data_IF_833870294414
#
_entry.id   IF_833870294414
#
_cell.length_a   1.000
_cell.length_b   1.000
_cell.length_c   1.000
_cell.angle_alpha   90.00
_cell.angle_beta   90.00
_cell.angle_gamma   90.00
#
_symmetry.space_group_name_H-M   'P 1'
#
loop_
_entity.id
_entity.type
_entity.pdbx_description
1 polymer ?
#
# COMPACT_ATOMS: atom_id res chain seq x y z
N UNK A 1 25.93 -41.24 -5.95
CA UNK A 1 26.66 -40.21 -6.25
C UNK A 1 25.07 -38.96 -6.74
N UNK A 2 24.22 -38.62 -5.98
CA UNK A 2 23.84 -37.03 -5.20
C UNK A 2 24.55 -35.98 -6.86
N UNK A 3 23.93 -35.29 -6.60
CA UNK A 3 23.51 -34.37 -6.28
C UNK A 3 21.91 -33.83 -6.14
N UNK A 4 21.47 -33.76 -5.09
CA UNK A 4 20.17 -33.19 -4.33
C UNK A 4 20.70 -31.42 -4.81
N UNK A 5 19.74 -30.82 -5.19
CA UNK A 5 19.48 -29.53 -5.51
C UNK A 5 18.41 -28.78 -4.70
N UNK A 6 19.10 -28.44 -3.29
CA UNK A 6 18.59 -28.09 -2.58
C UNK A 6 17.64 -26.59 -2.89
N UNK A 7 16.98 -26.99 -3.18
CA UNK A 7 15.82 -25.47 -3.17
C UNK A 7 15.79 -24.47 -1.92
N UNK A 8 16.55 -23.48 -2.02
CA UNK A 8 16.74 -22.40 -0.97
C UNK A 8 15.71 -21.76 -1.02
N UNK A 9 14.64 -22.31 0.06
CA UNK A 9 13.33 -21.38 0.01
C UNK A 9 13.82 -20.11 0.80
N UNK A 10 13.47 -18.72 0.45
CA UNK A 10 13.86 -17.71 0.61
C UNK A 10 13.50 -17.76 2.01
N UNK A 11 14.98 -17.60 3.05
CA UNK A 11 14.72 -17.73 4.89
C UNK A 11 13.90 -15.97 4.75
N UNK A 12 12.71 -16.43 5.55
CA UNK A 12 11.82 -15.88 5.87
C UNK A 12 12.50 -15.01 7.56
N UNK A 13 12.81 -14.08 7.02
CA UNK A 13 13.49 -12.92 8.48
C UNK A 13 11.53 -12.53 9.00
N UNK A 14 11.56 -13.33 9.87
CA UNK A 14 9.85 -12.68 10.18
C UNK A 14 10.81 -12.19 11.45
N UNK A 15 10.99 -10.87 11.36
CA UNK A 15 11.30 -9.49 12.14
C UNK A 15 9.86 -9.88 13.53
N UNK A 16 10.35 -10.50 14.67
CA UNK A 16 9.30 -10.53 15.56
C UNK A 16 8.84 -9.72 16.72
N UNK A 17 9.08 -8.13 16.44
CA UNK A 17 8.72 -7.65 16.91
C UNK A 17 8.61 -6.05 16.54
N UNK A 18 8.17 -6.03 15.51
CA UNK A 18 6.78 -5.11 15.37
C UNK A 18 5.53 -5.07 15.52
N UNK A 19 4.69 -4.52 16.76
CA UNK A 19 3.51 -5.39 17.33
C UNK A 19 3.18 -3.78 17.86
N UNK A 20 1.61 -3.64 16.95
CA UNK A 20 1.37 -2.70 18.11
C UNK A 20 1.05 -2.75 19.14
N UNK A 21 0.82 -3.59 19.78
CA UNK A 21 0.88 -3.82 21.11
C UNK A 21 1.95 -3.15 21.97
N UNK A 22 2.82 -2.63 21.25
CA UNK A 22 3.55 -1.86 22.48
C UNK A 22 3.40 -0.22 22.45
N UNK A 23 2.86 0.07 23.88
CA UNK A 23 2.59 1.30 24.13
C UNK A 23 3.04 2.65 23.39
N UNK A 24 4.50 2.24 23.50
CA UNK A 24 5.37 3.46 22.73
C UNK A 24 5.46 3.70 21.45
N UNK A 25 4.73 3.26 20.82
CA UNK A 25 4.33 2.88 19.04
C UNK A 25 2.96 3.44 18.96
N UNK A 26 2.36 3.60 19.96
CA UNK A 26 1.01 4.13 20.02
C UNK A 26 0.72 5.98 20.16
N UNK A 27 0.94 6.61 18.52
CA UNK A 27 1.35 7.66 18.72
C UNK A 27 0.01 8.47 18.03
N UNK A 28 -0.92 9.09 18.41
CA UNK A 28 -2.38 9.58 18.15
C UNK A 28 -2.26 10.45 17.26
N UNK A 29 -0.79 11.43 16.91
CA UNK A 29 -0.31 12.43 15.93
C UNK A 29 -0.13 11.67 14.66
N UNK A 30 0.17 9.89 14.78
CA UNK A 30 0.49 9.38 13.54
C UNK A 30 -0.87 8.54 12.82
N UNK A 31 -1.72 8.01 13.56
CA UNK A 31 -2.82 7.17 13.61
C UNK A 31 -4.40 7.80 13.21
N UNK A 32 -4.21 8.99 14.18
CA UNK A 32 -5.53 10.09 14.12
C UNK A 32 -5.35 11.76 14.13
N UNK A 33 -4.20 11.79 13.16
CA UNK A 33 -3.48 13.11 12.68
C UNK A 33 -4.71 13.86 11.96
N UNK A 34 -5.34 14.73 13.21
CA UNK A 34 -6.20 16.01 12.81
C UNK A 34 -6.24 16.72 11.34
N UNK A 35 -5.06 16.64 10.45
CA UNK A 35 -5.43 17.33 9.25
C UNK A 35 -5.35 16.41 8.77
N UNK A 36 -4.89 15.11 8.62
CA UNK A 36 -5.07 14.40 7.65
C UNK A 36 -6.47 13.69 7.41
N UNK A 37 -7.25 13.44 8.91
CA UNK A 37 -8.85 13.32 8.87
C UNK A 37 -9.17 14.37 8.17
N UNK A 38 -9.67 15.63 8.98
CA UNK A 38 -10.06 16.67 7.87
C UNK A 38 -10.29 16.59 6.88
N UNK A 39 -8.71 16.22 5.92
CA UNK A 39 -9.08 16.16 4.24
C UNK A 39 -9.47 14.49 4.05
N UNK A 40 -9.27 13.38 4.80
CA UNK A 40 -9.93 12.32 4.48
C UNK A 40 -11.60 12.23 4.37
N UNK A 41 -12.43 13.02 5.71
CA UNK A 41 -13.62 13.52 5.72
C UNK A 41 -13.94 14.33 4.73
N UNK A 42 -13.37 15.61 3.85
CA UNK A 42 -14.08 16.31 3.26
C UNK A 42 -13.61 15.69 1.94
N UNK A 43 -12.56 14.52 1.57
CA UNK A 43 -12.76 13.98 0.39
C UNK A 43 -13.81 12.41 0.05
N UNK A 44 -14.09 12.02 1.47
CA UNK A 44 -14.79 10.96 1.37
C UNK A 44 -15.80 10.79 1.63
N UNK A 45 -16.17 11.83 2.81
CA UNK A 45 -17.77 11.70 3.53
C UNK A 45 -16.98 11.65 5.10
N UNK A 46 -18.11 11.97 6.26
CA UNK A 46 -18.00 11.69 7.16
C UNK A 46 -18.91 10.77 7.95
N UNK A 47 -18.41 9.78 8.83
CA UNK A 47 -16.99 9.91 9.02
C UNK A 47 -16.29 9.24 8.16
N UNK A 48 -14.87 9.27 7.81
CA UNK A 48 -14.66 8.60 7.20
C UNK A 48 -14.08 6.88 8.20
N UNK A 49 -13.36 5.81 7.06
CA UNK A 49 -13.31 4.47 7.90
C UNK A 49 -11.99 4.02 7.40
N UNK A 50 -11.35 3.76 8.31
CA UNK A 50 -9.94 3.65 8.83
C UNK A 50 -9.94 1.81 8.49
N UNK A 51 -9.75 1.38 7.57
CA UNK A 51 -9.50 0.06 7.53
C UNK A 51 -8.55 -0.54 6.84
N UNK A 52 -7.28 0.06 6.86
CA UNK A 52 -6.34 -0.27 6.78
C UNK A 52 -4.87 -0.10 6.74
N UNK A 53 -3.94 -0.71 7.45
CA UNK A 53 -2.53 -0.25 7.91
C UNK A 53 -1.29 -1.57 7.17
N UNK A 54 -0.50 -0.71 6.19
CA UNK A 54 0.95 -1.44 5.90
C UNK A 54 2.26 -0.44 6.33
N UNK A 55 3.02 -1.38 6.04
CA UNK A 55 4.49 -0.50 6.11
C UNK A 55 5.14 -0.95 4.29
N UNK A 56 5.70 -0.29 3.80
CA UNK A 56 6.19 0.11 2.65
C UNK A 56 7.87 -0.08 2.13
N UNK A 57 8.69 -0.82 2.66
CA UNK A 57 10.07 -0.35 2.33
C UNK A 57 10.77 -0.91 1.10
N UNK A 58 11.56 0.18 0.47
CA UNK A 58 12.19 0.01 -0.42
C UNK A 58 13.62 -0.15 0.47
N UNK A 59 14.10 -1.50 0.18
CA UNK A 59 15.21 -2.09 0.38
C UNK A 59 16.61 -1.30 -0.34
N UNK A 60 17.46 -1.20 0.66
CA UNK A 60 18.70 -0.60 0.56
C UNK A 60 19.19 -1.41 -1.19
N UNK A 61 20.22 -0.65 -1.64
CA UNK A 61 21.15 -0.92 -3.12
C UNK A 61 20.77 -1.84 -3.60
N UNK A 62 19.18 -1.44 -4.71
CA UNK A 62 18.11 -2.09 -5.52
C UNK A 62 18.29 -1.62 -7.04
N UNK A 63 19.44 -1.46 -7.56
CA UNK A 63 19.31 -0.88 -8.93
C UNK A 63 18.99 -1.48 -10.36
N UNK A 64 18.18 -1.12 -10.60
CA UNK A 64 17.32 -1.72 -12.14
C UNK A 64 15.64 -2.13 -11.38
N UNK A 65 15.60 -1.98 -10.20
CA UNK A 65 14.58 -2.66 -9.33
C UNK A 65 13.21 -1.76 -9.38
N UNK A 66 12.81 -0.88 -10.55
CA UNK A 66 11.61 -0.22 -10.52
C UNK A 66 10.30 -1.32 -10.83
N UNK A 67 9.41 -0.85 -10.36
CA UNK A 67 8.04 -1.41 -10.23
C UNK A 67 7.22 -1.13 -11.64
N UNK A 68 6.52 -1.75 -12.06
CA UNK A 68 5.58 -1.24 -13.29
C UNK A 68 4.85 -0.27 -12.38
N UNK A 69 4.49 0.39 -13.23
CA UNK A 69 3.49 1.56 -13.13
C UNK A 69 1.98 1.07 -12.89
N UNK A 70 1.24 0.97 -11.37
CA UNK A 70 0.03 0.32 -11.55
C UNK A 70 -0.45 1.39 -10.37
N UNK A 71 -2.02 1.20 -9.96
CA UNK A 71 -2.88 1.73 -9.27
C UNK A 71 -3.44 -0.13 -7.79
N UNK A 72 -3.72 0.46 -7.32
CA UNK A 72 -3.48 0.27 -5.68
C UNK A 72 -4.91 -0.86 -5.99
N UNK A 73 -5.64 -0.81 -7.14
CA UNK A 73 -6.88 -1.81 -7.69
C UNK A 73 -6.91 -2.64 -8.21
N UNK A 74 -7.17 -4.00 -8.47
CA UNK A 74 -7.44 -4.76 -9.67
C UNK A 74 -9.04 -4.78 -10.12
N UNK A 75 -9.98 -4.25 -9.42
CA UNK A 75 -11.19 -4.30 -9.34
C UNK A 75 -12.04 -3.26 -10.47
N UNK A 76 -13.45 -3.20 -10.96
CA UNK A 76 -14.08 -2.27 -11.35
C UNK A 76 -14.82 -1.22 -10.20
N UNK A 77 -14.32 -0.18 -10.42
CA UNK A 77 -14.11 0.87 -8.74
C UNK A 77 -14.98 2.01 -9.52
N UNK A 78 -15.57 2.82 -8.40
CA UNK A 78 -16.07 3.88 -8.35
C UNK A 78 -15.19 5.09 -9.23
N UNK A 79 -16.13 6.20 -9.89
CA UNK A 79 -14.78 6.72 -10.72
C UNK A 79 -14.67 8.06 -9.92
N UNK A 80 -15.86 8.05 -8.52
CA UNK A 80 -15.53 9.35 -7.61
C UNK A 80 -14.35 9.14 -6.67
N UNK A 81 -14.38 9.89 -5.99
CA UNK A 81 -13.63 9.51 -4.48
C UNK A 81 -13.78 8.41 -3.90
N UNK A 82 -13.41 7.45 -3.63
CA UNK A 82 -13.75 6.34 -2.74
C UNK A 82 -13.21 5.90 -1.61
N UNK A 83 -11.50 6.17 -1.87
CA UNK A 83 -10.72 5.28 -1.14
C UNK A 83 -9.60 6.15 -1.26
N UNK A 84 -8.61 6.77 0.03
CA UNK A 84 -7.39 7.38 0.15
C UNK A 84 -6.01 6.73 0.68
N UNK A 85 -5.06 6.27 0.65
CA UNK A 85 -4.13 6.18 0.73
C UNK A 85 -3.05 7.43 1.20
N UNK A 86 -2.53 7.57 2.82
CA UNK A 86 -2.20 8.36 3.66
C UNK A 86 -0.71 7.70 3.89
N UNK A 87 0.19 8.34 3.08
CA UNK A 87 1.49 7.58 3.54
C UNK A 87 2.34 8.44 4.02
N UNK A 88 3.05 7.54 5.31
CA UNK A 88 4.01 8.48 6.39
C UNK A 88 4.92 7.68 6.18
N UNK A 89 6.10 8.93 5.65
CA UNK A 89 7.67 8.52 5.60
C UNK A 89 8.55 8.64 7.32
N UNK A 90 9.15 7.40 7.14
CA UNK A 90 9.39 7.38 8.33
C UNK A 90 11.31 7.81 8.13
N UNK A 91 11.44 8.30 7.06
CA UNK A 91 13.15 8.91 6.81
C UNK A 91 12.39 9.52 5.30
N UNK A 92 14.17 10.78 4.88
CA UNK A 92 13.55 11.50 4.00
C UNK A 92 13.66 10.62 2.69
N UNK A 93 12.86 11.36 1.89
CA UNK A 93 12.56 10.51 0.45
C UNK A 93 13.26 11.33 -0.56
N UNK A 94 13.90 10.93 -1.73
CA UNK A 94 14.62 11.26 -2.29
C UNK A 94 14.75 10.45 -3.74
N UNK A 95 15.10 10.98 -4.68
CA UNK A 95 15.39 10.23 -6.29
C UNK A 95 16.10 9.15 -6.05
N UNK A 96 17.28 9.76 -5.41
CA UNK A 96 18.13 8.24 -4.98
C UNK A 96 17.54 7.37 -4.09
N UNK A 97 17.31 7.43 -3.30
CA UNK A 97 16.71 6.17 -2.12
C UNK A 97 15.41 5.78 -2.19
N UNK A 98 15.22 5.78 -3.72
CA UNK A 98 13.55 5.42 -4.61
C UNK A 98 12.16 5.96 -3.47
N UNK A 99 11.88 7.08 -3.45
CA UNK A 99 10.90 7.68 -3.48
C UNK A 99 10.25 6.95 -4.85
N UNK A 100 8.73 7.71 -4.28
CA UNK A 100 7.58 6.52 -5.10
C UNK A 100 7.22 7.57 -6.43
N UNK A 101 7.48 7.33 -7.22
CA UNK A 101 6.97 8.05 -8.59
C UNK A 101 5.22 7.86 -8.61
N UNK A 102 4.96 8.90 -8.89
CA UNK A 102 3.09 9.43 -9.17
C UNK A 102 3.11 9.97 -9.97
N UNK A 103 2.25 9.34 -10.98
CA UNK A 103 1.30 9.94 -12.07
C UNK A 103 0.08 11.02 -11.75
N UNK A 104 0.46 12.62 -11.69
CA UNK A 104 -0.42 13.33 -10.71
C UNK A 104 -1.63 13.50 -11.82
N UNK A 105 -2.56 13.31 -11.02
CA UNK A 105 -4.33 13.68 -11.78
C UNK A 105 -4.55 11.96 -12.60
N UNK A 106 -4.04 10.71 -12.66
CA UNK A 106 -4.36 10.00 -13.29
C UNK A 106 -5.26 9.35 -12.71
N UNK A 107 -5.91 9.55 -11.25
CA UNK A 107 -7.14 8.82 -10.62
C UNK A 107 -8.10 9.43 -11.00
N UNK A 108 -8.09 10.59 -11.98
CA UNK A 108 -9.79 11.82 -12.17
C UNK A 108 -10.61 10.50 -13.08
N UNK A 109 -10.02 10.14 -13.73
CA UNK A 109 -10.49 8.95 -15.27
C UNK A 109 -10.13 7.63 -15.44
N UNK A 110 -8.68 7.55 -14.30
CA UNK A 110 -8.82 5.89 -14.61
C UNK A 110 -9.31 4.80 -14.35
N UNK A 111 -9.95 3.94 -15.37
CA UNK A 111 -10.78 3.10 -14.81
C UNK A 111 -9.91 1.39 -15.59
N UNK A 112 -10.48 0.30 -14.80
CA UNK A 112 -10.00 -1.00 -15.43
C UNK A 112 -9.31 -1.24 -16.52
N UNK A 113 -9.66 -0.70 -17.78
CA UNK A 113 -9.70 -0.86 -19.10
C UNK A 113 -8.40 -0.04 -19.42
N UNK A 114 -7.46 0.74 -18.35
CA UNK A 114 -6.56 1.66 -18.54
C UNK A 114 -5.38 0.11 -18.23
N UNK A 115 -5.42 -0.60 -17.49
CA UNK A 115 -4.37 -1.74 -16.81
C UNK A 115 -4.50 -3.10 -18.15
N UNK A 116 -3.53 -3.54 -17.99
CA UNK A 116 -3.13 -4.32 -18.74
C UNK A 116 -3.70 -5.76 -18.68
N UNK A 117 -4.53 -6.48 -19.55
CA UNK A 117 -5.00 -8.20 -19.74
C UNK A 117 -3.82 -9.04 -18.89
N UNK A 118 -4.26 -10.06 -18.71
CA UNK A 118 -3.66 -10.92 -18.27
C UNK A 118 -3.30 -11.98 -19.25
N UNK A 119 -1.93 -12.43 -19.42
CA UNK A 119 -1.30 -12.97 -20.46
C UNK A 119 -1.30 -14.06 -19.96
N UNK A 120 -0.59 -15.05 -20.86
CA UNK A 120 -0.81 -16.75 -20.32
C UNK A 120 0.75 -16.03 -19.03
N UNK A 121 1.99 -16.00 -19.48
CA UNK A 121 2.87 -15.32 -18.61
C UNK A 121 2.55 -14.85 -17.29
N UNK A 122 2.06 -14.03 -17.22
CA UNK A 122 1.11 -13.73 -16.26
C UNK A 122 0.37 -14.61 -15.10
N UNK A 123 -0.62 -14.97 -16.39
CA UNK A 123 -1.34 -16.05 -15.04
C UNK A 123 -0.48 -17.29 -14.69
N UNK A 124 0.90 -17.58 -15.01
CA UNK A 124 1.40 -18.73 -14.38
C UNK A 124 2.30 -17.93 -12.93
N UNK A 125 1.91 -16.82 -12.85
CA UNK A 125 2.53 -15.98 -11.63
C UNK A 125 1.89 -15.41 -10.45
N UNK A 126 0.09 -15.22 -11.13
CA UNK A 126 -0.57 -14.63 -10.19
C UNK A 126 -2.03 -15.61 -10.18
N UNK A 127 -1.96 -16.75 -10.27
CA UNK A 127 -2.83 -17.59 -10.32
C UNK A 127 -3.91 -17.88 -9.13
N UNK A 128 -4.78 -17.82 -9.40
CA UNK A 128 -5.88 -18.11 -10.65
C UNK A 128 -6.86 -16.55 -10.70
N UNK A 129 -6.03 -16.25 -12.24
CA UNK A 129 -6.55 -15.26 -13.09
C UNK A 129 -6.88 -15.64 -14.16
N UNK A 130 -8.59 -15.55 -14.75
CA UNK A 130 -8.89 -15.59 -15.95
C UNK A 130 -8.71 -14.48 -17.15
N UNK A 131 -8.41 -14.94 -18.42
CA UNK A 131 -7.93 -14.64 -19.26
C UNK A 131 -8.42 -12.77 -19.38
N UNK A 132 -9.85 -13.17 -19.16
CA UNK A 132 -10.87 -11.85 -18.89
C UNK A 132 -10.28 -10.68 -18.07
N UNK A 133 -9.42 -10.79 -17.16
CA UNK A 133 -8.96 -10.45 -15.75
C UNK A 133 -8.24 -9.52 -16.02
N UNK A 134 -7.63 -8.29 -15.43
CA UNK A 134 -6.08 -7.42 -15.48
C UNK A 134 -5.78 -7.47 -14.53
N UNK A 135 -4.50 -7.54 -14.58
CA UNK A 135 -3.31 -7.45 -13.73
C UNK A 135 -2.83 -5.51 -13.14
N UNK A 136 -2.34 -5.61 -12.09
CA UNK A 136 -2.17 -4.36 -11.34
C UNK A 136 -1.75 -3.32 -12.41
N UNK A 137 -0.57 -3.78 -13.51
CA UNK A 137 -0.28 -2.65 -14.21
C UNK A 137 -1.05 -2.25 -15.31
N UNK A 138 -0.65 -0.56 -15.54
CA UNK A 138 -1.01 0.06 -16.53
C UNK A 138 -0.73 -0.13 -17.75
N UNK A 139 -1.22 -0.31 -19.37
CA UNK A 139 -1.15 -0.27 -20.00
C UNK A 139 -0.17 0.67 -21.18
N UNK A 140 0.81 0.34 -21.86
CA UNK A 140 1.65 1.32 -22.91
C UNK A 140 1.05 2.52 -23.43
N UNK A 141 -0.36 1.77 -24.02
CA UNK A 141 -1.23 3.28 -24.63
C UNK A 141 -1.90 3.77 -23.49
N UNK A 142 -1.98 3.69 -22.45
CA UNK A 142 -2.62 4.55 -21.55
C UNK A 142 -1.28 5.49 -20.65
N UNK A 143 -0.19 4.43 -20.62
CA UNK A 143 1.04 5.76 -20.26
C UNK A 143 1.44 6.37 -20.96
N UNK A 144 1.33 6.58 -22.30
CA UNK A 144 1.73 7.47 -23.18
C UNK A 144 0.65 8.10 -23.56
N UNK A 145 -0.30 8.30 -23.70
CA UNK A 145 -1.45 9.06 -23.77
C UNK A 145 -1.36 9.54 -22.51
N UNK A 146 -1.33 9.21 -21.30
CA UNK A 146 -1.35 10.24 -20.20
C UNK A 146 0.08 11.06 -20.25
N UNK A 147 1.24 10.68 -20.64
CA UNK A 147 2.49 11.46 -20.39
C UNK A 147 2.71 12.74 -21.76
N UNK A 148 1.91 12.40 -22.43
CA UNK A 148 1.46 13.42 -23.64
C UNK A 148 0.91 14.58 -22.43
N UNK A 149 -0.08 14.66 -21.46
CA UNK A 149 -1.13 15.34 -21.10
C UNK A 149 0.20 15.70 -19.76
N UNK A 150 0.70 15.22 -18.84
CA UNK A 150 1.53 14.81 -17.94
C UNK A 150 2.33 13.95 -17.90
N UNK A 151 3.36 14.11 -17.80
CA UNK A 151 4.56 12.88 -17.03
C UNK A 151 4.23 12.73 -15.77
N UNK A 152 5.11 11.51 -15.39
CA UNK A 152 5.26 11.52 -13.73
C UNK A 152 6.25 12.37 -12.78
N UNK A 153 6.26 12.33 -11.83
CA UNK A 153 7.10 13.00 -10.96
C UNK A 153 7.56 12.31 -9.84
N UNK A 154 8.38 12.21 -9.49
CA UNK A 154 9.05 11.70 -7.92
C UNK A 154 9.52 12.89 -7.12
N UNK A 155 8.32 12.66 -6.18
CA UNK A 155 8.44 13.82 -5.36
C UNK A 155 9.22 14.05 -4.58
N UNK A 156 9.79 14.33 -3.82
CA UNK A 156 10.82 14.74 -2.37
C UNK A 156 9.85 14.88 -0.95
N UNK A 157 9.93 14.10 0.03
CA UNK A 157 9.51 14.30 1.17
C UNK A 157 10.03 14.08 2.24
N UNK A 158 9.82 14.78 3.07
CA UNK A 158 10.69 14.55 4.55
C UNK A 158 10.17 13.97 5.79
N UNK A 159 10.88 13.32 6.21
CA UNK A 159 10.94 12.47 7.64
C UNK A 159 9.78 13.39 8.25
N UNK A 160 8.13 12.76 8.67
CA UNK A 160 7.03 13.48 9.32
C UNK A 160 6.22 14.06 8.46
N UNK A 161 6.27 14.12 7.07
CA UNK A 161 5.36 14.54 6.41
C UNK A 161 4.07 13.51 6.08
N UNK A 162 3.24 13.43 5.39
CA UNK A 162 2.17 12.99 4.55
C UNK A 162 1.75 13.72 3.51
N UNK A 163 2.04 12.04 2.53
CA UNK A 163 1.39 12.28 1.37
C UNK A 163 0.19 11.51 1.42
N UNK A 164 -0.79 12.02 0.88
CA UNK A 164 -2.17 11.51 0.73
C UNK A 164 -2.20 11.83 -0.38
N UNK A 165 -2.99 10.42 -1.16
CA UNK A 165 -3.58 9.75 -2.38
C UNK A 165 -4.82 9.35 -2.63
N UNK A 166 -5.13 9.65 -3.43
CA UNK A 166 -6.46 8.86 -4.26
C UNK A 166 -5.64 6.96 -4.44
N UNK A 167 -6.33 6.17 -3.96
CA UNK A 167 -5.94 4.57 -4.27
C UNK A 167 -5.71 4.32 -5.92
N UNK A 168 -6.84 5.25 -6.59
CA UNK A 168 -6.68 5.18 -8.31
C UNK A 168 -5.55 5.90 -8.60
N UNK A 169 -4.47 6.90 -8.03
CA UNK A 169 -3.52 7.44 -8.56
C UNK A 169 -2.58 6.39 -8.78
N UNK A 170 -1.87 6.86 -10.01
CA UNK A 170 -1.13 5.24 -10.77
C UNK A 170 0.42 5.89 -10.08
N UNK A 171 0.90 4.47 -9.83
CA UNK A 171 2.53 5.24 -9.26
C UNK A 171 3.31 3.91 -10.07
N UNK A 172 4.74 4.11 -8.73
CA UNK A 172 5.65 3.12 -9.13
C UNK A 172 6.62 2.91 -8.00
N UNK A 173 7.02 2.35 -7.16
CA UNK A 173 7.72 1.98 -6.37
C UNK A 173 9.87 1.76 -7.28
N UNK A 174 10.53 3.02 -6.88
CA UNK A 174 11.57 3.17 -7.44
C UNK A 174 12.98 2.76 -7.04
N UNK A 175 13.72 2.73 -7.97
CA UNK A 175 15.15 1.79 -7.43
C UNK A 175 15.33 2.40 -6.35
N UNK A 176 15.92 1.59 -5.30
CA UNK A 176 17.01 2.33 -3.97
C UNK A 176 18.25 2.17 -4.43
N UNK A 177 19.04 3.71 -4.70
CA UNK A 177 20.18 3.40 -4.81
C UNK A 177 21.29 4.10 -3.80
N UNK A 178 20.87 4.09 -2.46
CA UNK A 178 21.53 4.38 -1.19
C UNK A 178 21.38 2.56 -0.66
N UNK A 179 22.43 3.02 0.52
CA UNK A 179 22.70 1.87 1.38
C UNK A 179 22.17 1.75 2.50
N UNK A 180 20.59 2.91 2.82
CA UNK A 180 19.78 2.59 3.90
C UNK A 180 18.22 2.36 3.27
N UNK A 181 17.98 1.51 4.29
CA UNK A 181 15.98 1.08 3.63
C UNK A 181 15.57 2.15 3.75
N UNK A 182 14.30 2.45 2.72
CA UNK A 182 13.54 3.61 2.68
C UNK A 182 11.76 3.60 2.99
N UNK A 183 11.67 3.56 4.80
CA UNK A 183 10.49 2.85 4.95
C UNK A 183 9.38 4.09 5.48
N UNK A 184 8.05 3.77 5.28
CA UNK A 184 6.80 4.06 4.96
C UNK A 184 5.71 3.51 5.51
N UNK A 185 4.91 3.91 6.43
CA UNK A 185 4.33 3.13 6.75
C UNK A 185 2.76 3.84 5.43
N UNK A 186 1.73 3.02 5.32
CA UNK A 186 0.50 3.32 4.59
C UNK A 186 -0.84 3.33 5.41
N UNK A 187 -1.81 4.01 5.44
CA UNK A 187 -3.17 3.98 6.08
C UNK A 187 -3.95 4.51 5.47
N UNK A 188 -4.69 3.31 5.00
CA UNK A 188 -5.94 3.69 4.14
C UNK A 188 -7.51 3.83 4.64
N UNK A 189 -7.87 4.90 4.18
CA UNK A 189 -9.67 4.98 4.71
C UNK A 189 -10.71 5.21 3.29
N UNK A 190 -11.45 4.79 3.66
CA UNK A 190 -12.38 4.35 3.02
C UNK A 190 -13.40 5.56 3.03
N UNK A 191 -14.50 5.72 2.01
CA UNK A 191 -15.31 5.95 2.17
C UNK A 191 -16.47 5.25 3.03
N UNK A 192 -17.77 6.14 3.55
CA UNK A 192 -18.61 5.41 4.03
C UNK A 192 -19.84 4.64 3.10
N UNK A 193 -19.69 5.33 1.77
CA UNK A 193 -20.70 5.01 1.14
C UNK A 193 -20.21 3.50 0.26
N UNK A 194 -18.91 2.88 0.08
CA UNK A 194 -17.83 2.22 -0.34
C UNK A 194 -18.57 1.21 0.02
N UNK A 195 -19.24 -0.18 -0.55
CA UNK A 195 -20.01 -1.20 0.00
C UNK A 195 -18.85 -2.18 0.51
N UNK A 196 -17.43 -1.99 0.70
CA UNK A 196 -16.68 -3.00 1.43
C UNK A 196 -16.58 -3.20 2.52
N UNK A 197 -17.12 -4.49 3.00
CA UNK A 197 -16.63 -4.49 4.32
C UNK A 197 -15.86 -5.60 4.98
N UNK A 198 -15.55 -6.29 4.26
CA UNK A 198 -14.44 -7.59 4.64
C UNK A 198 -12.92 -6.92 4.89
N UNK A 199 -12.74 -5.88 4.43
CA UNK A 199 -11.35 -5.30 5.16
C UNK A 199 -11.31 -4.18 5.92
N UNK A 200 -10.31 -5.49 7.21
CA UNK A 200 -10.26 -4.63 8.52
C UNK A 200 -9.39 -4.88 8.71
N UNK A 201 -8.87 -4.09 9.94
CA UNK A 201 -7.25 -4.17 10.14
C UNK A 201 -7.48 -5.32 11.66
N UNK A 202 -6.16 -5.94 11.69
CA UNK A 202 -5.79 -6.79 12.61
C UNK A 202 -5.51 -5.72 13.87
N UNK A 203 -5.80 -5.85 15.08
CA UNK A 203 -5.31 -4.88 16.64
C UNK A 203 -5.54 -5.68 17.35
N UNK A 204 -4.23 -5.61 18.38
CA UNK A 204 -4.34 -6.34 19.49
C UNK A 204 -5.72 -5.84 20.52
N UNK A 205 -6.18 -6.74 21.34
CA UNK A 205 -7.47 -6.16 21.93
C UNK A 205 -6.82 -5.70 23.19
N UNK A 206 -5.57 -5.67 23.52
CA UNK A 206 -4.78 -4.76 24.70
C UNK A 206 -4.57 -3.45 24.41
N UNK A 207 -5.04 -3.04 22.99
CA UNK A 207 -4.64 -1.58 22.81
C UNK A 207 -6.15 -0.90 22.02
N UNK A 208 -7.02 -1.59 22.51
CA UNK A 208 -8.74 -1.16 22.17
C UNK A 208 -9.05 -0.17 22.67
N UNK A 209 -9.18 0.15 24.06
CA UNK A 209 -8.76 1.45 24.03
C UNK A 209 -8.18 2.72 23.50
N UNK A 210 -7.10 2.80 23.18
CA UNK A 210 -6.47 3.77 22.61
C UNK A 210 -6.91 3.79 20.97
N UNK A 211 -7.25 2.82 20.22
CA UNK A 211 -8.04 2.84 18.79
C UNK A 211 -9.33 3.11 18.93
N UNK A 212 -10.50 2.72 19.81
CA UNK A 212 -11.57 3.14 19.68
C UNK A 212 -11.94 4.35 20.83
N UNK A 213 -10.89 5.07 21.55
CA UNK A 213 -11.23 5.99 22.19
C UNK A 213 -10.54 6.93 21.58
N UNK A 214 -9.70 7.21 21.07
CA UNK A 214 -9.23 8.15 20.29
C UNK A 214 -9.98 8.46 19.13
N UNK A 215 -10.94 7.72 18.84
CA UNK A 215 -11.05 7.58 16.65
C UNK A 215 -12.87 8.12 17.03
N UNK A 216 -13.13 8.23 18.76
CA UNK A 216 -14.63 8.52 18.47
C UNK A 216 -14.90 10.05 17.93
N UNK A 217 -16.08 10.19 17.12
CA UNK A 217 -16.31 11.16 16.54
C UNK A 217 -15.23 12.08 15.78
N UNK A 218 -14.13 11.08 14.90
CA UNK A 218 -13.13 11.38 13.93
C UNK A 218 -13.02 10.81 12.66
N UNK A 219 -12.98 9.54 13.29
CA UNK A 219 -12.63 8.11 12.21
C UNK A 219 -13.73 6.70 12.73
N UNK A 220 -13.70 6.13 11.67
CA UNK A 220 -14.30 4.57 12.15
C UNK A 220 -13.22 4.16 11.99
N UNK A 221 -13.13 3.48 13.25
CA UNK A 221 -11.80 2.17 12.88
C UNK A 221 -12.47 0.58 12.84
N UNK A 222 -12.11 0.10 11.99
CA UNK A 222 -12.82 -1.12 11.16
C UNK A 222 -11.86 -1.96 11.42
N UNK A 223 -11.41 -3.03 12.41
CA UNK A 223 -11.22 -3.19 12.73
C UNK A 223 -11.43 -5.17 13.15
N UNK A 224 -10.49 -5.95 13.37
CA UNK A 224 -10.71 -7.29 14.16
C UNK A 224 -9.62 -7.29 15.46
N UNK A 225 -10.10 -7.10 16.80
CA UNK A 225 -9.54 -7.31 17.95
C UNK A 225 -9.40 -8.23 18.14
N UNK A 226 -7.96 -8.96 17.94
CA UNK A 226 -7.37 -10.11 18.62
C UNK A 226 -6.58 -10.27 19.96
N UNK A 227 -6.72 -11.28 21.01
CA UNK A 227 -6.48 -11.37 21.89
C UNK A 227 -4.49 -11.68 21.89
N UNK A 228 -3.87 -11.40 22.63
CA UNK A 228 -2.20 -11.46 22.59
C UNK A 228 -1.67 -13.04 21.52
N UNK A 229 -2.30 -13.80 22.41
CA UNK A 229 -2.07 -15.52 21.67
C UNK A 229 -2.25 -15.68 20.26
N UNK A 230 -3.68 -14.69 20.08
CA UNK A 230 -4.24 -15.15 18.77
C UNK A 230 -3.55 -14.00 17.68
N UNK A 231 -3.15 -12.93 18.02
CA UNK A 231 -2.27 -11.72 17.63
C UNK A 231 -1.22 -12.44 17.36
N UNK A 232 -0.28 -12.96 18.20
CA UNK A 232 0.90 -13.55 17.81
C UNK A 232 0.92 -14.53 16.54
N UNK A 233 -0.40 -15.16 16.21
CA UNK A 233 -0.71 -16.21 15.82
C UNK A 233 -1.12 -15.84 14.05
N UNK A 234 -1.99 -14.60 14.35
CA UNK A 234 -1.90 -13.81 12.65
C UNK A 234 -1.33 -13.78 12.18
N UNK A 235 -1.28 -14.36 10.84
CA UNK A 235 -0.83 -14.22 9.41
C UNK A 235 -1.36 -13.21 8.71
N UNK A 236 -2.20 -12.28 9.02
CA UNK A 236 -3.47 -12.22 8.14
C UNK A 236 -2.52 -10.36 6.82
N UNK A 237 -1.34 -10.19 8.64
CA UNK A 237 -0.51 -9.16 7.50
C UNK A 237 0.40 -9.41 7.86
N UNK A 238 0.96 -10.56 7.35
CA UNK A 238 2.61 -11.28 7.65
C UNK A 238 2.91 -11.31 6.02
N UNK A 239 1.88 -10.64 4.99
CA UNK A 239 2.80 -11.03 3.59
C UNK A 239 3.99 -10.18 3.23
N UNK A 240 4.83 -10.74 3.55
CA UNK A 240 6.08 -9.70 3.07
C UNK A 240 6.28 -10.75 1.66
N UNK A 241 6.76 -9.72 0.64
CA UNK A 241 7.02 -9.99 -0.39
C UNK A 241 8.31 -9.01 -1.23
N UNK A 242 9.27 -9.44 -1.40
CA UNK A 242 10.50 -8.89 -1.71
C UNK A 242 11.06 -8.53 -3.83
N UNK A 243 9.79 -8.98 -4.52
CA UNK A 243 9.74 -8.97 -5.77
C UNK A 243 9.43 -7.73 -5.83
N UNK A 244 10.41 -6.83 -6.79
CA UNK A 244 10.18 -5.85 -7.42
C UNK A 244 8.79 -6.02 -8.03
N UNK A 245 8.15 -6.88 -8.95
CA UNK A 245 6.83 -6.66 -9.64
C UNK A 245 6.15 -7.67 -8.93
N UNK A 246 4.95 -7.61 -9.18
CA UNK A 246 3.75 -8.58 -9.17
C UNK A 246 4.37 -9.78 -9.98
N UNK A 247 4.82 -10.72 -8.93
CA UNK A 247 4.89 -11.84 -10.01
C UNK A 247 6.39 -12.33 -10.19
N UNK A 248 6.64 -13.53 -10.72
CA UNK A 248 8.22 -13.62 -11.61
C UNK A 248 8.00 -13.00 -13.11
N UNK A 249 9.44 -12.02 -12.53
CA UNK A 249 9.71 -11.07 -13.93
C UNK A 249 10.07 -11.96 -14.84
N UNK A 250 10.22 -11.65 -15.99
CA UNK A 250 11.09 -12.17 -16.99
C UNK A 250 12.42 -11.84 -16.97
#
# INVERSE_FOLDING_TARGET
MASSVRLFYPLRIVFKHMRLGQIDLLHEDVYFNSFLLQVASAYLGQPPIWNWLTANTALANTPGMRQNEHKDSMFDHPQCPYYIIANVPLCDFTGANGATEFWLGSHAGTTLGDQQPVTDATRATWAPKDAADRIPWISDGAKEARRAVRPPVQPEAARGDVMIRDLRTWHAGMPNHSDKHRIMLGLGYQSPFHPNHKQRLHLPASQQEFFMGVARGRVEVRANFHEEEEFEKTRADAVFDLRPQYGEGE
#
